data_IF_651543425073
#
_entry.id   IF_651543425073
#
_cell.length_a   1.000
_cell.length_b   1.000
_cell.length_c   1.000
_cell.angle_alpha   90.00
_cell.angle_beta   90.00
_cell.angle_gamma   90.00
#
_symmetry.space_group_name_H-M   'P 1'
#
loop_
_entity.id
_entity.type
_entity.pdbx_description
1 polymer ?
#
# COMPACT_ATOMS: atom_id res chain seq x y z
N UNK A 1 13.97 2.69 12.52
CA UNK A 1 14.39 2.00 11.39
C UNK A 1 15.36 2.22 10.97
N UNK A 2 16.16 3.19 10.07
CA UNK A 2 17.31 3.44 9.67
C UNK A 2 18.60 3.62 10.34
N UNK A 3 18.06 4.22 11.80
CA UNK A 3 19.32 4.10 12.88
C UNK A 3 19.85 2.89 13.51
N UNK A 4 18.33 1.83 13.50
CA UNK A 4 18.99 0.58 14.05
C UNK A 4 19.96 -0.50 13.18
N UNK A 5 19.10 -0.44 11.70
CA UNK A 5 20.00 -0.45 10.38
C UNK A 5 21.72 -0.10 10.28
N UNK A 6 22.06 1.47 10.50
CA UNK A 6 22.95 1.93 10.88
C UNK A 6 24.18 1.31 12.04
N UNK A 7 23.18 0.29 13.23
CA UNK A 7 24.38 0.38 14.12
C UNK A 7 24.31 -1.33 14.34
N UNK A 8 24.13 -1.73 12.75
CA UNK A 8 24.50 -3.28 12.34
C UNK A 8 23.46 -4.03 12.99
N UNK A 9 22.05 -4.23 12.99
CA UNK A 9 21.50 -4.98 13.58
C UNK A 9 20.64 -5.54 12.85
N UNK A 10 20.30 -6.73 12.61
CA UNK A 10 20.12 -7.43 11.26
C UNK A 10 18.76 -8.18 11.60
N UNK A 11 18.23 -7.92 13.33
CA UNK A 11 16.94 -8.18 13.33
C UNK A 11 16.11 -6.98 13.44
N UNK A 12 14.31 -7.42 12.90
CA UNK A 12 13.71 -6.78 13.63
C UNK A 12 13.31 -5.75 14.88
N UNK A 13 12.94 -4.93 14.99
CA UNK A 13 12.43 -4.68 16.26
C UNK A 13 10.74 -4.19 16.20
N UNK A 14 10.89 -4.79 17.48
CA UNK A 14 9.19 -5.25 17.66
C UNK A 14 8.83 -3.54 17.61
N UNK A 15 7.43 -3.71 16.70
CA UNK A 15 6.58 -2.63 16.41
C UNK A 15 5.58 -2.68 17.54
N UNK A 16 5.15 -1.59 18.21
CA UNK A 16 4.32 -1.88 18.75
C UNK A 16 3.34 -0.69 18.20
N UNK A 17 1.98 -1.00 17.60
CA UNK A 17 0.72 -0.27 17.45
C UNK A 17 0.25 0.68 18.64
N UNK A 18 0.49 1.92 18.56
CA UNK A 18 -0.42 3.36 19.54
C UNK A 18 -1.03 3.83 18.74
N UNK A 19 -2.07 4.15 19.31
CA UNK A 19 -3.47 4.83 18.47
C UNK A 19 -3.57 6.24 19.66
N UNK A 20 -3.15 7.56 19.09
CA UNK A 20 -3.24 8.81 20.11
C UNK A 20 -4.62 9.59 19.77
N UNK A 21 -5.50 9.57 20.64
CA UNK A 21 -6.60 10.31 20.14
C UNK A 21 -6.25 12.02 21.06
N UNK A 22 -6.73 13.06 19.67
CA UNK A 22 -6.45 14.44 20.57
C UNK A 22 -7.94 15.02 19.75
N UNK A 23 -9.10 14.42 20.09
CA UNK A 23 -10.26 15.52 20.66
C UNK A 23 -10.05 16.53 21.03
N UNK A 24 -11.51 16.90 21.21
CA UNK A 24 -11.80 18.05 21.85
C UNK A 24 -12.10 17.93 23.41
N UNK A 25 -13.49 16.46 23.14
CA UNK A 25 -14.07 15.50 24.60
C UNK A 25 -12.50 15.16 25.56
N UNK A 26 -12.89 15.40 26.43
CA UNK A 26 -11.89 14.90 27.48
C UNK A 26 -12.12 14.44 28.57
N UNK A 27 -12.26 13.45 28.75
CA UNK A 27 -11.55 12.28 28.48
C UNK A 27 -12.16 11.65 27.13
N UNK A 28 -11.29 10.77 27.26
CA UNK A 28 -11.80 10.07 25.67
C UNK A 28 -13.16 9.19 26.16
N UNK A 29 -14.54 9.73 25.13
CA UNK A 29 -15.36 9.30 26.29
C UNK A 29 -16.00 7.45 25.77
N UNK A 30 -15.23 7.20 24.95
CA UNK A 30 -15.48 5.56 24.10
C UNK A 30 -14.37 4.01 25.32
N UNK A 31 -14.53 3.49 24.54
CA UNK A 31 -13.51 2.23 24.94
C UNK A 31 -12.32 2.39 24.11
N UNK A 32 -11.16 1.91 25.37
CA UNK A 32 -9.96 1.93 24.44
C UNK A 32 -9.08 0.75 23.99
N UNK A 33 -10.14 -0.20 24.69
CA UNK A 33 -9.67 -1.75 23.65
C UNK A 33 -10.24 -1.64 21.92
N UNK A 34 -9.17 -1.40 21.06
CA UNK A 34 -9.46 -1.02 19.75
C UNK A 34 -10.33 -2.37 19.61
N UNK A 35 -10.13 -3.11 19.82
CA UNK A 35 -11.04 -4.81 19.29
C UNK A 35 -12.27 -4.07 19.52
N UNK A 36 -12.90 -3.91 20.36
CA UNK A 36 -14.28 -3.48 20.63
C UNK A 36 -14.76 -2.38 19.42
N UNK A 37 -14.05 -1.94 18.68
CA UNK A 37 -14.81 -1.08 17.51
C UNK A 37 -15.08 -1.72 16.53
N UNK A 38 -14.65 -3.41 15.93
CA UNK A 38 -14.96 -3.92 14.98
C UNK A 38 -16.04 -4.76 15.08
N UNK A 39 -16.77 -5.09 14.35
CA UNK A 39 -17.85 -5.63 14.09
C UNK A 39 -17.59 -7.15 14.73
N UNK A 40 -16.47 -7.81 14.07
CA UNK A 40 -16.15 -8.93 14.73
C UNK A 40 -15.39 -9.23 15.38
N UNK A 41 -15.23 -9.24 16.60
CA UNK A 41 -13.84 -8.29 17.70
C UNK A 41 -13.44 -10.13 17.64
N UNK A 42 -13.61 -11.14 17.50
CA UNK A 42 -12.61 -12.56 17.49
C UNK A 42 -11.80 -12.34 16.31
N UNK A 43 -12.54 -12.32 14.83
CA UNK A 43 -11.60 -12.12 13.65
C UNK A 43 -10.54 -11.51 13.66
N UNK A 44 -10.96 -9.80 14.35
CA UNK A 44 -10.02 -8.96 14.37
C UNK A 44 -8.82 -9.27 15.41
N UNK A 45 -9.25 -9.68 16.72
CA UNK A 45 -8.25 -10.53 17.49
C UNK A 45 -7.11 -11.48 16.69
N UNK A 46 -7.88 -12.47 16.26
CA UNK A 46 -7.19 -13.62 15.81
C UNK A 46 -5.77 -13.02 14.12
N UNK A 47 -6.21 -11.82 13.72
CA UNK A 47 -5.30 -11.17 12.30
C UNK A 47 -4.90 -10.31 13.01
N UNK A 48 -5.13 -9.47 14.07
CA UNK A 48 -4.10 -8.64 14.60
C UNK A 48 -2.90 -9.09 15.05
N UNK A 49 -3.47 -10.48 16.13
CA UNK A 49 -2.30 -11.00 16.38
C UNK A 49 -1.19 -11.96 16.14
N UNK A 50 -1.56 -12.28 14.74
CA UNK A 50 -0.71 -13.30 13.79
C UNK A 50 0.69 -12.63 13.80
N UNK A 51 1.33 -12.92 13.08
CA UNK A 51 2.61 -12.96 12.12
C UNK A 51 2.28 -12.19 10.96
N UNK A 52 2.68 -10.89 10.45
CA UNK A 52 2.19 -10.59 9.65
C UNK A 52 3.05 -11.35 7.99
N UNK A 53 2.66 -12.03 7.63
CA UNK A 53 3.11 -12.26 6.66
C UNK A 53 3.77 -11.53 5.46
N UNK A 54 4.91 -11.81 5.10
CA UNK A 54 5.63 -10.93 4.53
C UNK A 54 5.49 -11.66 2.60
N UNK A 55 4.67 -10.42 1.86
CA UNK A 55 4.24 -11.37 0.64
C UNK A 55 4.82 -10.64 -0.31
N UNK A 56 5.90 -11.19 -0.75
CA UNK A 56 6.89 -11.26 -1.71
C UNK A 56 5.73 -10.89 -3.03
N UNK A 57 5.81 -10.03 -3.22
CA UNK A 57 4.55 -9.64 -4.48
C UNK A 57 5.79 -9.86 -5.94
N UNK A 58 6.63 -9.95 -6.20
CA UNK A 58 7.81 -10.02 -7.53
C UNK A 58 7.59 -11.57 -7.60
N UNK A 59 6.60 -12.77 -7.05
CA UNK A 59 7.19 -14.15 -6.88
C UNK A 59 5.66 -14.48 -7.49
N UNK A 60 4.68 -13.36 -7.74
CA UNK A 60 3.02 -13.74 -7.71
C UNK A 60 3.02 -13.54 -9.18
N UNK A 61 2.16 -14.59 -9.63
CA UNK A 61 2.53 -14.49 -11.31
C UNK A 61 1.12 -13.33 -11.72
N UNK A 62 1.23 -12.27 -12.53
CA UNK A 62 0.86 -11.05 -12.75
C UNK A 62 -0.95 -11.42 -13.12
N UNK A 63 -1.02 -12.40 -13.69
CA UNK A 63 -2.69 -13.17 -14.01
C UNK A 63 -3.28 -13.62 -12.68
N UNK A 64 -2.39 -13.81 -11.47
CA UNK A 64 -2.91 -14.00 -10.14
C UNK A 64 -3.39 -12.65 -9.48
N UNK A 65 -2.36 -11.99 -9.26
CA UNK A 65 -2.71 -10.35 -9.16
C UNK A 65 -3.83 -9.46 -9.82
N UNK A 66 -4.10 -9.77 -11.22
CA UNK A 66 -4.86 -9.45 -12.21
C UNK A 66 -6.75 -9.79 -11.26
N UNK A 67 -6.76 -11.01 -10.29
CA UNK A 67 -7.82 -11.33 -9.93
C UNK A 67 -8.09 -10.47 -8.47
N UNK A 68 -7.34 -9.85 -7.99
CA UNK A 68 -7.36 -8.99 -6.59
C UNK A 68 -7.88 -7.84 -6.84
N UNK A 69 -8.43 -7.78 -7.77
CA UNK A 69 -9.72 -6.66 -8.08
C UNK A 69 -9.49 -5.58 -7.69
N UNK A 70 -9.86 -4.34 -6.70
CA UNK A 70 -9.24 -2.95 -6.86
C UNK A 70 -8.16 -2.95 -6.09
N UNK A 71 -7.16 -3.87 -6.05
CA UNK A 71 -5.59 -3.25 -5.29
C UNK A 71 -4.84 -3.98 -6.49
N UNK A 72 -5.12 -4.64 -7.61
CA UNK A 72 -4.26 -5.15 -8.08
C UNK A 72 -3.40 -4.53 -9.27
N UNK A 73 -4.09 -3.20 -9.79
CA UNK A 73 -3.38 -2.15 -10.47
C UNK A 73 -2.10 -1.52 -9.52
N UNK A 74 -2.37 -1.56 -8.27
CA UNK A 74 -1.08 -1.33 -6.74
C UNK A 74 0.07 -2.17 -6.85
N UNK A 75 -0.41 -3.35 -7.01
CA UNK A 75 0.10 -4.78 -6.93
C UNK A 75 1.07 -5.10 -8.30
N UNK A 76 0.47 -5.03 -9.34
CA UNK A 76 1.36 -5.34 -10.64
C UNK A 76 2.55 -3.43 -10.83
N UNK A 77 1.89 -2.33 -10.64
CA UNK A 77 3.32 -1.22 -10.44
C UNK A 77 4.05 -1.39 -9.45
N UNK A 78 3.34 -1.60 -8.15
CA UNK A 78 4.76 -2.26 -6.65
C UNK A 78 5.61 -3.04 -7.74
N UNK A 79 5.37 -4.54 -8.12
CA UNK A 79 6.06 -5.84 -8.95
C UNK A 79 6.83 -5.34 -9.55
N UNK A 80 6.55 -4.22 -10.77
CA UNK A 80 7.48 -3.80 -11.46
C UNK A 80 7.84 -2.58 -11.81
N UNK A 81 7.66 -1.82 -11.27
CA UNK A 81 8.54 -0.37 -10.84
C UNK A 81 10.12 -0.26 -11.48
N UNK A 82 10.68 -1.04 -11.04
CA UNK A 82 11.79 -0.84 -11.39
C UNK A 82 12.08 -1.92 -12.64
N UNK A 83 11.67 -2.87 -12.89
CA UNK A 83 11.47 -3.78 -14.25
C UNK A 83 10.59 -2.76 -15.51
N UNK A 84 10.13 -2.01 -15.68
CA UNK A 84 9.25 -1.58 -16.78
C UNK A 84 9.23 0.13 -16.89
N UNK A 85 9.30 0.75 -18.04
CA UNK A 85 9.49 1.94 -18.22
C UNK A 85 7.59 2.72 -17.62
N UNK A 86 8.08 3.60 -17.13
CA UNK A 86 6.78 4.50 -16.57
C UNK A 86 5.78 4.95 -17.14
N UNK A 87 5.43 4.51 -18.73
CA UNK A 87 4.73 5.20 -19.25
C UNK A 87 4.19 3.65 -19.99
N UNK A 88 4.70 2.63 -19.64
CA UNK A 88 4.06 1.27 -20.32
C UNK A 88 2.74 0.89 -18.85
N UNK A 89 3.16 1.40 -17.62
CA UNK A 89 2.36 1.54 -16.84
C UNK A 89 1.12 1.89 -16.69
N UNK A 90 1.23 3.61 -17.34
CA UNK A 90 0.10 4.50 -17.93
C UNK A 90 -1.23 3.65 -18.74
N UNK A 91 -1.00 2.98 -19.47
CA UNK A 91 -1.72 1.98 -20.16
C UNK A 91 -2.71 1.26 -19.56
N UNK A 92 -1.43 0.57 -18.73
CA UNK A 92 -2.32 -0.39 -17.81
C UNK A 92 -3.19 0.16 -16.93
N UNK A 93 -2.96 1.15 -16.17
CA UNK A 93 -3.91 2.26 -15.54
C UNK A 93 -5.03 2.71 -16.14
N UNK A 94 -4.78 3.25 -17.05
CA UNK A 94 -5.92 3.72 -17.93
C UNK A 94 -7.07 2.82 -18.29
N UNK A 95 -6.17 1.40 -18.86
CA UNK A 95 -7.37 0.51 -18.88
C UNK A 95 -8.22 -0.18 -17.85
N UNK A 96 -7.59 -0.15 -16.48
CA UNK A 96 -7.90 -0.23 -14.95
C UNK A 96 -9.38 0.78 -14.59
N UNK A 97 -8.68 2.26 -14.86
CA UNK A 97 -9.55 2.63 -15.05
C UNK A 97 -10.38 3.06 -15.65
N UNK A 98 -10.78 3.05 -17.02
CA UNK A 98 -11.65 2.53 -18.04
C UNK A 98 -12.63 1.52 -17.68
N UNK A 99 -12.52 0.63 -16.60
CA UNK A 99 -12.97 -0.78 -16.21
C UNK A 99 -13.78 -0.06 -15.39
N UNK A 100 -13.71 1.39 -14.48
CA UNK A 100 -14.43 1.76 -13.07
C UNK A 100 -13.72 0.95 -11.76
N UNK A 101 -12.69 0.36 -12.33
CA UNK A 101 -12.09 -0.16 -10.93
C UNK A 101 -11.18 1.01 -9.70
N UNK A 102 -10.89 2.62 -10.67
CA UNK A 102 -10.16 3.40 -9.62
C UNK A 102 -10.82 4.59 -10.02
N UNK A 103 -11.11 5.58 -8.93
CA UNK A 103 -11.67 6.92 -8.47
C UNK A 103 -10.82 7.78 -8.84
N UNK A 104 -10.98 8.62 -9.22
CA UNK A 104 -10.23 10.10 -9.96
C UNK A 104 -9.03 10.06 -8.56
N UNK A 105 -9.28 9.89 -7.37
CA UNK A 105 -7.99 9.94 -6.19
C UNK A 105 -6.93 8.97 -6.02
N UNK A 106 -7.61 7.42 -6.35
CA UNK A 106 -6.41 6.86 -6.73
C UNK A 106 -6.00 6.45 -8.01
N UNK A 107 -6.49 7.11 -9.28
CA UNK A 107 -6.07 7.16 -10.06
C UNK A 107 -4.31 8.26 -10.40
N UNK A 108 -5.14 9.11 -9.74
CA UNK A 108 -4.19 10.60 -9.49
C UNK A 108 -3.01 10.27 -8.15
N UNK A 109 -3.26 9.81 -8.05
CA UNK A 109 -2.22 8.74 -6.36
C UNK A 109 -1.42 7.97 -7.12
N UNK A 110 -1.94 7.05 -8.04
CA UNK A 110 -1.16 5.94 -8.86
C UNK A 110 -0.41 6.51 -10.02
N UNK A 111 -0.41 8.14 -10.37
CA UNK A 111 0.32 8.49 -11.21
C UNK A 111 1.45 9.51 -10.50
N UNK A 112 1.31 9.88 -9.37
CA UNK A 112 2.19 10.77 -8.55
C UNK A 112 3.27 9.77 -7.50
N UNK A 113 2.69 8.43 -7.47
CA UNK A 113 3.77 7.50 -7.30
C UNK A 113 4.72 6.68 -8.29
N UNK A 114 4.15 6.60 -9.27
CA UNK A 114 4.89 6.35 -10.68
C UNK A 114 6.02 7.00 -11.04
N UNK A 115 5.54 8.54 -10.26
CA UNK A 115 6.67 9.95 -11.30
C UNK A 115 7.61 9.50 -9.99
N UNK A 116 7.64 9.15 -8.84
CA UNK A 116 8.70 9.30 -7.34
C UNK A 116 9.13 7.94 -7.89
N UNK A 117 8.69 7.08 -8.19
CA UNK A 117 9.69 5.64 -7.73
C UNK A 117 9.71 5.18 -9.26
N UNK A 118 9.57 5.12 -10.19
CA UNK A 118 9.24 4.65 -11.33
C UNK A 118 10.54 5.15 -12.28
N UNK A 119 11.51 4.29 -12.85
CA UNK A 119 12.59 4.90 -14.02
C UNK A 119 11.64 4.63 -15.32
N UNK A 120 11.93 5.49 -15.54
CA UNK A 120 11.51 6.44 -17.03
C UNK A 120 12.87 6.28 -18.10
N UNK A 121 12.67 5.60 -19.30
CA UNK A 121 13.82 6.74 -19.92
C UNK A 121 13.87 8.33 -20.57
N UNK A 122 12.46 8.57 -20.05
CA UNK A 122 12.04 9.66 -20.55
C UNK A 122 10.99 10.61 -20.03
N UNK A 123 11.70 10.80 -18.75
CA UNK A 123 10.72 11.84 -17.69
C UNK A 123 9.86 12.89 -17.86
N UNK A 124 10.60 13.39 -19.20
CA UNK A 124 9.48 14.96 -19.70
C UNK A 124 8.53 14.52 -20.56
N UNK A 125 8.25 13.23 -21.05
CA UNK A 125 7.07 13.25 -21.88
C UNK A 125 6.11 12.43 -20.75
N UNK A 126 6.43 12.08 -19.37
CA UNK A 126 5.70 11.89 -18.14
C UNK A 126 4.61 12.49 -17.53
N UNK A 127 5.02 13.81 -17.71
CA UNK A 127 4.81 15.53 -17.06
C UNK A 127 3.75 15.96 -18.19
N UNK A 128 3.65 15.45 -19.32
CA UNK A 128 3.02 16.07 -20.34
C UNK A 128 1.18 15.59 -20.88
N UNK A 129 1.43 14.89 -19.82
CA UNK A 129 -0.67 14.31 -19.88
C UNK A 129 -1.23 14.71 -19.16
#
# INVERSE_FOLDING_TARGET
MKQHIDKGYDTLLVVVPLLFYRGETSPYPFTTDIFDNFKNKKLAKETFLKPYPLIDITIIPDEELRTHKGIAILELIQKNIHKRDALEFIQDIALQAAKHLLTSDQFNSLLYYISQEGDSKNFEQFYSI
#
